data_IF_039043452273
#
_entry.id   IF_039043452273
#
_cell.length_a   1.000
_cell.length_b   1.000
_cell.length_c   1.000
_cell.angle_alpha   90.00
_cell.angle_beta   90.00
_cell.angle_gamma   90.00
#
_symmetry.space_group_name_H-M   'P 1'
#
loop_
_entity.id
_entity.type
_entity.pdbx_description
1 polymer ?
#
# COMPACT_ATOMS: atom_id res chain seq x y z
N UNK A 1 0.74 9.21 -19.94
CA UNK A 1 0.80 7.86 -18.78
C UNK A 1 0.03 6.48 -18.99
N UNK A 2 0.67 5.82 -18.91
CA UNK A 2 0.03 4.54 -19.21
C UNK A 2 -0.59 4.45 -17.53
N UNK A 3 -2.09 3.88 -17.43
CA UNK A 3 -2.66 3.90 -16.65
C UNK A 3 -2.57 2.30 -16.27
N UNK A 4 -2.07 2.13 -15.17
CA UNK A 4 -1.64 0.32 -14.31
C UNK A 4 -2.86 -0.31 -14.11
N UNK A 5 -4.26 0.12 -14.21
CA UNK A 5 -5.31 -0.98 -14.40
C UNK A 5 -5.37 -1.61 -15.37
N UNK A 6 -5.28 -0.26 -16.47
CA UNK A 6 -5.50 -0.95 -17.74
C UNK A 6 -4.48 -2.33 -18.32
N UNK A 7 -2.70 -2.24 -17.63
CA UNK A 7 -2.08 -3.34 -18.23
C UNK A 7 -2.83 -4.57 -17.34
N UNK A 8 -3.75 -4.96 -16.96
CA UNK A 8 -4.54 -5.94 -16.10
C UNK A 8 -5.82 -6.01 -16.32
N UNK A 9 -6.11 -5.12 -17.69
CA UNK A 9 -7.69 -5.22 -18.26
C UNK A 9 -8.60 -4.94 -17.07
N UNK A 10 -7.89 -4.18 -16.15
CA UNK A 10 -9.21 -3.57 -14.86
C UNK A 10 -9.67 -2.03 -15.28
N UNK A 11 -11.10 -2.24 -14.92
CA UNK A 11 -11.21 -0.60 -14.45
C UNK A 11 -10.59 0.24 -13.36
N UNK A 12 -10.34 1.30 -13.77
CA UNK A 12 -9.79 2.38 -12.86
C UNK A 12 -10.70 2.79 -11.97
N UNK A 13 -10.46 1.97 -10.65
CA UNK A 13 -11.42 1.71 -9.22
C UNK A 13 -10.65 1.32 -8.08
N UNK A 14 -11.18 1.80 -6.89
CA UNK A 14 -10.30 1.65 -5.38
C UNK A 14 -11.32 -0.03 -5.30
N UNK A 15 -11.86 -0.12 -5.65
CA UNK A 15 -12.89 -1.11 -6.03
C UNK A 15 -12.75 -2.71 -6.84
N UNK A 16 -11.61 -3.62 -6.48
CA UNK A 16 -11.30 -4.24 -7.44
C UNK A 16 -11.34 -5.75 -6.50
N UNK A 17 -11.15 -6.77 -7.57
CA UNK A 17 -11.12 -7.66 -6.72
C UNK A 17 -9.50 -8.47 -6.78
N UNK A 18 -9.17 -8.52 -5.50
CA UNK A 18 -7.11 -8.71 -6.32
C UNK A 18 -7.17 -10.00 -6.73
N UNK A 19 -7.54 -11.13 -6.28
CA UNK A 19 -7.51 -12.63 -6.56
C UNK A 19 -7.44 -12.21 -8.46
N UNK A 20 -8.10 -11.49 -8.65
CA UNK A 20 -8.23 -11.33 -10.10
C UNK A 20 -6.88 -10.30 -10.68
N UNK A 21 -6.69 -9.54 -9.94
CA UNK A 21 -5.56 -8.82 -10.35
C UNK A 21 -4.37 -9.99 -9.93
N UNK A 22 -4.01 -10.34 -9.22
CA UNK A 22 -3.14 -11.30 -9.06
C UNK A 22 -2.78 -12.40 -10.46
N UNK A 23 -3.70 -12.87 -10.49
CA UNK A 23 -4.05 -14.07 -11.94
C UNK A 23 -3.89 -13.11 -12.74
N UNK A 24 -3.86 -11.99 -13.47
CA UNK A 24 -3.98 -11.27 -14.64
C UNK A 24 -1.97 -11.02 -14.61
N UNK A 25 -1.86 -10.28 -13.42
CA UNK A 25 -0.52 -10.36 -12.85
C UNK A 25 0.43 -11.79 -13.31
N UNK A 26 0.10 -12.78 -12.79
CA UNK A 26 0.74 -13.62 -13.29
C UNK A 26 0.71 -14.20 -14.43
N UNK A 27 -0.30 -14.17 -15.65
CA UNK A 27 -0.80 -14.63 -16.71
C UNK A 27 0.45 -13.61 -17.59
N UNK A 28 0.64 -11.85 -17.25
CA UNK A 28 1.01 -11.05 -17.89
C UNK A 28 2.77 -11.35 -17.21
N UNK A 29 3.25 -11.30 -16.52
CA UNK A 29 4.57 -11.24 -16.26
C UNK A 29 5.25 -12.92 -16.75
N UNK A 30 4.57 -14.17 -16.83
CA UNK A 30 4.91 -15.19 -17.74
C UNK A 30 5.25 -15.18 -19.22
N UNK A 31 4.50 -13.98 -19.67
CA UNK A 31 4.83 -14.29 -21.19
C UNK A 31 6.44 -13.16 -21.08
N UNK A 32 6.50 -12.65 -20.58
CA UNK A 32 7.92 -12.32 -20.56
C UNK A 32 9.27 -12.65 -19.40
N UNK A 33 8.91 -14.06 -19.72
CA UNK A 33 9.88 -14.52 -18.89
C UNK A 33 10.85 -14.93 -19.17
N UNK A 34 12.41 -15.05 -18.86
CA UNK A 34 13.31 -14.76 -19.35
C UNK A 34 14.04 -16.52 -20.50
N UNK A 35 13.58 -17.00 -19.93
CA UNK A 35 13.54 -18.46 -20.88
C UNK A 35 12.40 -18.48 -22.61
N UNK A 36 11.15 -17.43 -22.33
CA UNK A 36 10.83 -16.72 -23.77
C UNK A 36 11.51 -15.99 -24.40
N UNK A 37 12.42 -15.58 -24.10
CA UNK A 37 13.61 -14.63 -25.21
C UNK A 37 14.76 -14.96 -25.19
N UNK A 38 15.28 -16.21 -24.72
CA UNK A 38 16.42 -16.84 -24.50
C UNK A 38 17.06 -17.28 -25.85
N UNK A 39 16.11 -16.75 -27.20
CA UNK A 39 16.98 -16.89 -28.57
C UNK A 39 16.75 -16.03 -29.37
N UNK A 40 15.76 -14.55 -28.37
CA UNK A 40 15.89 -13.65 -29.08
C UNK A 40 17.10 -12.13 -28.81
N UNK A 41 16.65 -11.00 -29.70
CA UNK A 41 17.76 -10.43 -29.97
C UNK A 41 18.16 -9.81 -28.67
N UNK A 42 18.90 -8.81 -28.58
CA UNK A 42 19.30 -7.75 -27.41
C UNK A 42 18.10 -6.98 -27.27
N UNK A 43 18.24 -6.30 -28.20
CA UNK A 43 16.56 -5.13 -28.15
C UNK A 43 15.44 -5.91 -27.25
N UNK A 44 15.06 -7.05 -28.00
CA UNK A 44 14.01 -7.71 -27.64
C UNK A 44 13.98 -7.73 -26.21
N UNK A 45 14.79 -8.71 -25.77
CA UNK A 45 15.68 -9.42 -24.16
C UNK A 45 15.14 -7.84 -23.60
N UNK A 46 15.91 -6.62 -23.46
CA UNK A 46 15.95 -5.51 -22.98
C UNK A 46 14.36 -4.90 -22.75
N UNK A 47 13.44 -5.10 -23.91
CA UNK A 47 12.53 -5.10 -23.57
C UNK A 47 10.96 -5.64 -23.21
N UNK A 48 11.72 -7.09 -22.77
CA UNK A 48 10.95 -7.60 -22.55
C UNK A 48 11.68 -7.50 -20.61
N UNK A 49 12.60 -7.36 -20.41
CA UNK A 49 12.70 -6.79 -18.73
C UNK A 49 12.30 -5.69 -18.53
N UNK A 50 12.20 -4.53 -19.39
CA UNK A 50 11.41 -3.01 -19.04
C UNK A 50 9.85 -3.38 -18.72
N UNK A 51 9.15 -4.45 -20.00
CA UNK A 51 7.85 -4.72 -19.47
C UNK A 51 7.36 -5.59 -18.47
N UNK A 52 8.22 -6.43 -17.60
CA UNK A 52 8.67 -7.05 -16.39
C UNK A 52 8.77 -6.07 -15.10
N UNK A 53 9.37 -4.98 -15.45
CA UNK A 53 9.42 -4.14 -14.25
C UNK A 53 8.58 -3.06 -14.13
N UNK A 54 7.59 -2.66 -15.48
CA UNK A 54 6.83 -2.19 -15.19
C UNK A 54 5.49 -2.79 -15.00
N UNK A 55 5.30 -4.32 -15.26
CA UNK A 55 4.01 -4.83 -14.43
C UNK A 55 4.55 -4.74 -13.06
N UNK A 56 5.77 -5.38 -12.55
CA UNK A 56 6.20 -5.58 -11.42
C UNK A 56 5.28 -3.81 -10.32
N UNK A 57 6.09 -3.10 -11.14
CA UNK A 57 5.36 -1.50 -10.14
C UNK A 57 4.07 -1.30 -10.37
N UNK A 58 3.59 -1.92 -11.28
CA UNK A 58 1.65 -1.71 -11.64
C UNK A 58 1.45 -2.74 -10.90
N UNK A 59 1.77 -3.94 -10.09
CA UNK A 59 0.96 -4.64 -9.31
C UNK A 59 1.09 -4.24 -8.08
N UNK A 60 2.57 -3.96 -7.67
CA UNK A 60 2.80 -3.21 -6.45
C UNK A 60 1.60 -2.10 -6.05
N UNK A 61 1.71 -1.57 -7.04
CA UNK A 61 0.73 -0.12 -6.89
C UNK A 61 -0.98 -0.55 -6.19
N UNK A 62 -1.23 -1.50 -6.74
CA UNK A 62 -2.37 -1.78 -7.27
C UNK A 62 -2.95 -2.99 -6.48
N UNK A 63 -2.08 -4.11 -5.68
CA UNK A 63 -1.91 -4.99 -4.95
C UNK A 63 -2.57 -4.79 -3.07
N UNK A 64 -2.94 -3.76 -2.85
CA UNK A 64 -3.23 -3.11 -1.26
C UNK A 64 -4.26 -1.96 -1.11
N UNK A 65 -4.87 -2.14 -0.19
CA UNK A 65 -5.84 -0.51 -0.51
C UNK A 65 -5.35 0.58 -0.19
N UNK A 66 -4.27 0.72 0.35
CA UNK A 66 -3.61 1.67 0.36
C UNK A 66 -2.30 2.29 -0.12
N UNK A 67 -1.78 1.25 -1.19
CA UNK A 67 -0.92 1.61 -2.34
C UNK A 67 -1.95 2.02 -3.61
N UNK A 68 -2.92 1.31 -3.63
CA UNK A 68 -4.12 1.67 -4.76
C UNK A 68 -4.84 2.92 -4.59
N UNK A 69 -5.48 3.40 -3.35
CA UNK A 69 -6.09 4.81 -3.31
C UNK A 69 -4.93 5.86 -3.38
N UNK A 70 -3.31 5.20 -2.74
CA UNK A 70 -2.20 6.45 -2.91
C UNK A 70 -2.29 6.97 -4.40
N UNK A 71 -2.58 5.76 -5.88
CA UNK A 71 -1.96 5.83 -7.17
C UNK A 71 -3.08 6.26 -7.43
N UNK A 72 -4.03 6.30 -7.51
CA UNK A 72 -5.33 6.48 -7.59
C UNK A 72 -5.66 8.17 -7.26
N UNK A 73 -5.12 8.50 -6.41
CA UNK A 73 -4.81 10.41 -5.78
C UNK A 73 -3.74 10.80 -6.68
N UNK A 74 -2.51 9.67 -7.10
CA UNK A 74 -1.65 10.28 -8.17
C UNK A 74 -2.29 10.59 -9.71
N UNK A 75 -2.85 9.28 -10.01
CA UNK A 75 -3.55 9.70 -11.21
C UNK A 75 -4.32 11.03 -11.27
N UNK A 76 -5.05 11.61 -10.35
CA UNK A 76 -5.79 12.37 -10.38
C UNK A 76 -4.77 13.86 -9.98
N UNK A 77 -3.80 14.16 -9.99
CA UNK A 77 -2.51 14.60 -9.95
C UNK A 77 -2.34 15.08 -8.28
N UNK A 78 -2.70 14.44 -6.89
CA UNK A 78 -2.40 14.29 -5.95
C UNK A 78 -1.41 13.28 -5.71
N UNK A 79 -0.47 13.87 -4.45
CA UNK A 79 1.06 13.52 -3.80
C UNK A 79 0.08 13.10 -2.91
N UNK A 80 -0.12 12.12 -2.19
CA UNK A 80 -0.83 11.83 -1.21
C UNK A 80 0.25 12.30 -0.01
N UNK A 81 1.50 11.95 -0.18
CA UNK A 81 2.45 12.25 0.79
C UNK A 81 4.08 13.32 0.59
N UNK A 82 3.18 14.49 -0.04
CA UNK A 82 4.29 15.68 -0.10
C UNK A 82 4.53 16.30 0.81
N UNK A 83 5.95 16.24 1.17
CA UNK A 83 6.42 17.21 2.60
C UNK A 83 6.12 18.11 2.67
N UNK A 84 5.44 19.05 1.42
CA UNK A 84 5.00 20.30 2.06
C UNK A 84 3.58 20.66 2.25
N UNK A 85 3.04 19.21 2.13
CA UNK A 85 1.60 19.32 3.08
C UNK A 85 1.76 19.10 4.30
N UNK A 86 1.73 19.91 5.57
CA UNK A 86 1.82 19.40 6.68
C UNK A 86 0.70 19.44 7.60
N UNK A 87 -0.58 19.50 6.51
CA UNK A 87 -1.51 19.87 7.35
C UNK A 87 -2.15 18.52 7.90
N UNK A 88 -2.38 18.06 8.97
CA UNK A 88 -2.84 17.17 9.44
C UNK A 88 -3.62 17.23 10.68
N UNK A 89 -4.45 16.80 11.34
CA UNK A 89 -5.67 16.42 12.14
C UNK A 89 -4.95 16.44 13.75
N UNK A 90 -4.97 17.35 14.59
CA UNK A 90 -4.10 17.47 15.51
C UNK A 90 -4.73 16.46 16.73
N UNK A 91 -5.68 15.92 16.81
CA UNK A 91 -5.89 14.46 17.35
C UNK A 91 -5.05 13.31 16.99
N UNK A 92 -5.09 13.34 15.14
CA UNK A 92 -3.86 12.17 15.45
C UNK A 92 -2.50 12.48 15.27
N UNK A 93 -2.47 13.42 15.47
CA UNK A 93 -0.56 13.74 15.85
C UNK A 93 -0.67 13.47 17.59
N UNK A 94 -1.75 13.93 17.93
CA UNK A 94 -1.27 13.34 19.57
C UNK A 94 -1.44 11.46 19.39
N UNK A 95 -2.21 10.75 19.04
CA UNK A 95 -2.55 9.76 19.18
C UNK A 95 -1.20 8.74 18.41
N UNK A 96 -0.40 9.54 17.27
CA UNK A 96 0.97 9.13 16.50
C UNK A 96 1.96 8.84 17.81
N UNK A 97 1.91 10.34 18.51
CA UNK A 97 2.93 10.39 19.70
C UNK A 97 2.56 9.33 20.34
N UNK A 98 1.48 8.64 20.98
CA UNK A 98 1.14 8.17 22.25
C UNK A 98 1.32 6.35 21.46
N UNK A 99 1.03 6.30 20.49
CA UNK A 99 1.20 4.66 20.47
C UNK A 99 2.94 4.53 19.53
N UNK A 100 3.89 5.76 19.28
CA UNK A 100 5.23 5.52 19.44
C UNK A 100 5.88 4.97 20.69
N UNK A 101 5.23 6.10 21.46
CA UNK A 101 5.78 5.52 22.76
C UNK A 101 4.93 4.85 23.61
N UNK A 102 4.28 4.23 23.48
CA UNK A 102 3.76 2.76 23.27
C UNK A 102 4.28 1.74 23.24
N UNK A 103 4.72 1.80 21.92
CA UNK A 103 6.11 0.75 21.03
C UNK A 103 6.98 0.71 21.92
N UNK A 104 7.68 1.80 22.19
CA UNK A 104 8.96 1.99 23.25
C UNK A 104 8.81 1.52 24.36
N UNK A 105 7.92 1.40 25.02
CA UNK A 105 7.51 0.99 26.41
C UNK A 105 8.18 -0.68 26.38
N UNK A 106 7.05 -1.20 25.20
CA UNK A 106 6.83 -2.90 25.42
C UNK A 106 8.00 -3.39 24.95
N UNK A 107 9.06 -2.26 23.43
CA UNK A 107 10.33 -2.80 23.45
C UNK A 107 11.99 -2.88 24.55
N UNK A 108 11.39 -1.95 25.43
CA UNK A 108 12.12 -1.39 26.51
C UNK A 108 12.10 -2.70 27.45
N UNK A 109 10.66 -3.03 27.56
CA UNK A 109 10.35 -4.67 28.43
C UNK A 109 10.47 -5.87 28.09
N UNK A 110 10.58 -5.23 26.72
CA UNK A 110 10.52 -6.64 25.90
C UNK A 110 8.86 -7.35 25.96
N UNK A 111 7.98 -6.82 26.78
CA UNK A 111 6.57 -7.57 26.90
C UNK A 111 6.41 -7.78 25.68
N UNK A 112 6.15 -9.13 25.48
CA UNK A 112 5.70 -9.76 24.35
C UNK A 112 4.28 -9.93 24.36
N UNK A 113 3.76 -10.03 25.65
CA UNK A 113 2.28 -10.19 25.60
C UNK A 113 1.52 -8.92 25.31
N UNK A 114 2.15 -7.79 26.06
CA UNK A 114 1.92 -6.15 25.71
C UNK A 114 2.01 -5.99 23.78
N UNK A 115 3.22 -6.44 23.00
CA UNK A 115 3.42 -6.36 21.55
C UNK A 115 2.14 -7.15 20.88
N UNK A 116 1.72 -8.19 21.23
CA UNK A 116 0.37 -9.07 20.68
C UNK A 116 -0.63 -8.10 20.93
N UNK A 117 -1.15 -7.77 21.80
CA UNK A 117 -2.13 -6.82 21.97
C UNK A 117 -2.02 -5.50 21.21
N UNK A 118 -0.81 -4.97 20.95
CA UNK A 118 -0.30 -3.72 20.19
C UNK A 118 -0.92 -4.02 18.51
N UNK A 119 -0.42 -5.11 18.16
CA UNK A 119 -0.30 -5.56 17.09
C UNK A 119 -1.75 -5.49 16.94
N UNK A 120 -2.53 -6.38 17.46
CA UNK A 120 -4.16 -6.27 17.00
C UNK A 120 -4.80 -5.37 17.29
N UNK A 121 -4.45 -3.98 17.59
CA UNK A 121 -5.05 -2.73 18.14
C UNK A 121 -4.91 -2.14 16.88
N UNK A 122 -3.25 -2.45 16.52
CA UNK A 122 -2.75 -1.85 15.27
C UNK A 122 -3.81 -2.43 13.68
N UNK A 123 -4.09 -3.12 14.02
CA UNK A 123 -4.76 -3.99 12.91
C UNK A 123 -6.05 -3.59 12.58
N UNK A 124 -6.76 -3.83 13.71
CA UNK A 124 -8.06 -2.86 14.07
C UNK A 124 -7.92 -1.51 13.68
N UNK A 125 -7.21 -0.96 13.69
CA UNK A 125 -6.88 1.06 13.10
C UNK A 125 -6.75 0.84 11.36
N UNK A 126 -6.11 -0.12 10.98
CA UNK A 126 -6.17 -0.10 9.34
C UNK A 126 -7.48 -0.79 8.95
N UNK A 127 -7.88 -1.58 9.74
CA UNK A 127 -9.09 -2.42 8.66
C UNK A 127 -10.37 -0.91 8.90
N UNK A 128 -10.36 -0.01 10.13
CA UNK A 128 -11.32 1.08 10.30
C UNK A 128 -10.30 1.96 9.21
N UNK A 129 -9.19 2.18 8.73
CA UNK A 129 -9.01 3.38 8.06
C UNK A 129 -9.30 2.94 6.26
N UNK A 130 -9.17 1.41 6.25
CA UNK A 130 -9.47 0.75 4.85
C UNK A 130 -11.39 1.12 4.59
N UNK A 131 -12.25 0.68 5.92
CA UNK A 131 -13.72 0.96 5.66
C UNK A 131 -13.50 2.45 5.01
N UNK A 132 -13.26 3.33 6.07
CA UNK A 132 -13.57 4.77 5.79
C UNK A 132 -13.13 5.30 4.55
N UNK A 133 -11.98 4.89 4.19
CA UNK A 133 -11.40 5.37 2.64
C UNK A 133 -12.74 4.57 1.42
N UNK A 134 -12.64 3.37 1.74
CA UNK A 134 -14.06 2.69 1.11
C UNK A 134 -15.39 3.21 0.85
N UNK A 135 -15.91 3.70 2.26
CA UNK A 135 -17.06 5.19 2.42
C UNK A 135 -17.08 6.13 1.23
N UNK A 136 -15.55 6.72 1.42
CA UNK A 136 -15.29 7.71 0.82
C UNK A 136 -15.53 7.36 -0.77
N UNK A 137 -14.69 6.66 -1.09
CA UNK A 137 -14.73 6.52 -2.39
C UNK A 137 -16.70 6.11 -3.40
N UNK A 138 -17.02 4.97 -2.30
CA UNK A 138 -18.67 4.97 -2.08
C UNK A 138 -19.81 6.22 -2.54
N UNK A 139 -19.36 7.46 -1.67
CA UNK A 139 -20.16 8.73 -1.71
C UNK A 139 -19.64 9.85 -2.96
N UNK A 140 -18.45 8.88 -3.51
CA UNK A 140 -17.53 10.36 -4.11
C UNK A 140 -17.21 11.74 -3.34
N UNK A 141 -16.83 11.19 -2.07
CA UNK A 141 -15.81 12.28 -1.28
C UNK A 141 -14.85 12.83 -1.96
N UNK A 142 -14.58 14.13 -1.36
CA UNK A 142 -13.58 15.37 -1.74
C UNK A 142 -12.32 14.76 -1.68
N UNK A 143 -11.56 14.35 -2.64
CA UNK A 143 -9.93 14.32 -2.85
C UNK A 143 -9.26 14.48 -1.82
N UNK A 144 -9.72 15.55 -0.83
CA UNK A 144 -8.66 15.77 0.15
C UNK A 144 -8.93 14.90 1.75
N UNK A 145 -10.27 14.23 1.68
CA UNK A 145 -11.17 13.75 2.75
C UNK A 145 -9.99 12.08 2.10
N UNK A 146 -9.94 11.74 1.03
CA UNK A 146 -9.18 10.53 0.91
C UNK A 146 -8.09 10.21 1.31
N UNK A 147 -7.49 11.72 0.80
CA UNK A 147 -5.74 11.45 1.50
C UNK A 147 -5.66 11.86 3.05
N UNK A 148 -6.32 12.48 3.44
CA UNK A 148 -6.28 12.24 4.74
C UNK A 148 -6.18 11.09 5.65
N UNK A 149 -7.30 10.20 4.90
CA UNK A 149 -7.61 9.23 5.46
C UNK A 149 -6.11 8.10 5.20
N UNK A 150 -5.49 7.90 3.68
CA UNK A 150 -4.42 6.95 3.45
C UNK A 150 -3.32 7.91 3.91
N UNK A 151 -3.27 8.91 4.14
CA UNK A 151 -2.14 9.46 5.29
C UNK A 151 -1.91 8.90 6.63
N UNK A 152 -3.43 8.63 6.94
CA UNK A 152 -3.37 7.96 8.06
C UNK A 152 -3.04 6.73 8.28
N UNK A 153 -3.52 6.09 7.47
CA UNK A 153 -3.60 4.47 7.11
C UNK A 153 -1.85 4.12 7.22
N UNK A 154 -1.32 5.25 5.92
CA UNK A 154 0.47 4.99 6.27
C UNK A 154 0.90 4.76 7.46
N UNK A 155 0.63 5.70 8.31
CA UNK A 155 1.44 5.81 9.53
C UNK A 155 0.67 4.45 10.59
N UNK A 156 -0.56 4.00 10.48
CA UNK A 156 -0.63 2.61 10.98
C UNK A 156 -0.11 1.50 10.46
N UNK A 157 0.31 1.17 8.51
CA UNK A 157 0.61 0.52 8.09
C UNK A 157 1.97 -0.13 8.33
N UNK A 158 2.84 1.55 8.97
CA UNK A 158 4.03 1.35 8.89
C UNK A 158 4.65 0.75 10.30
N UNK A 159 3.92 1.43 11.56
CA UNK A 159 3.76 1.14 12.65
C UNK A 159 3.74 -0.57 12.75
N UNK A 160 2.31 -1.08 12.15
CA UNK A 160 2.42 -2.49 12.51
C UNK A 160 3.66 -3.35 11.74
N UNK A 161 4.02 -3.09 10.77
CA UNK A 161 5.75 -3.69 10.25
C UNK A 161 6.73 -3.48 11.57
N UNK A 162 6.33 -2.85 11.86
CA UNK A 162 7.85 -2.30 13.05
C UNK A 162 7.21 -3.29 14.11
N UNK A 163 6.97 -3.07 14.70
CA UNK A 163 5.75 -4.39 15.99
C UNK A 163 5.81 -5.58 15.52
N UNK A 164 5.68 -6.19 14.16
CA UNK A 164 5.63 -7.67 13.75
C UNK A 164 7.29 -7.74 13.71
N UNK A 165 7.83 -6.53 12.68
CA UNK A 165 9.12 -7.11 13.09
C UNK A 165 9.87 -7.61 14.38
N UNK A 166 9.74 -6.58 15.43
CA UNK A 166 10.57 -6.38 16.76
C UNK A 166 9.50 -8.43 17.37
N UNK A 167 8.11 -8.68 16.87
CA UNK A 167 8.08 -9.84 17.14
C UNK A 167 8.81 -11.11 16.57
N UNK A 168 9.46 -11.47 15.26
CA UNK A 168 9.93 -11.82 14.27
C UNK A 168 11.84 -11.55 15.29
N UNK A 169 11.74 -10.91 15.81
CA UNK A 169 13.34 -10.56 16.61
C UNK A 169 13.42 -11.30 17.54
N UNK A 170 11.80 -11.40 18.23
CA UNK A 170 11.66 -11.99 20.10
C UNK A 170 11.56 -13.58 19.73
N UNK A 171 11.60 -14.05 18.78
CA UNK A 171 10.89 -15.57 18.76
C UNK A 171 11.91 -16.44 17.45
#
# INVERSE_FOLDING_TARGET
MQNYFELFDLETSFFIDEAVLKRSYQVEISRFHPDNFATKSEPEKLQALQNTSLLNSAYSALKTPLSRATYLLKLEGMDAFDEKDTVMDEGFLISQIELRDKLEDIEEKKDSLGLDEFIERIDSFIEEKIELISEAYNLSSDQQVIKMHVRELKFFDKLYKEANSLMDEWF
#
